data_IF_758672677130
#
_entry.id   IF_758672677130
#
_cell.length_a   1.000
_cell.length_b   1.000
_cell.length_c   1.000
_cell.angle_alpha   90.00
_cell.angle_beta   90.00
_cell.angle_gamma   90.00
#
_symmetry.space_group_name_H-M   'P 1'
#
loop_
_entity.id
_entity.type
_entity.pdbx_description
1 polymer ?
#
# COMPACT_ATOMS: atom_id res chain seq x y z
N UNK A 1 -4.92 -6.96 15.69
CA UNK A 1 -5.78 -7.88 15.13
C UNK A 1 -5.05 -9.56 14.80
N UNK A 2 -3.61 -9.32 15.06
CA UNK A 2 -2.95 -10.81 14.39
C UNK A 2 -2.73 -11.06 16.04
N UNK A 3 -2.03 -10.08 17.11
CA UNK A 3 -2.11 -10.80 18.75
C UNK A 3 -3.53 -10.97 18.58
N UNK A 4 -4.68 -10.84 18.61
CA UNK A 4 -6.00 -11.49 19.11
C UNK A 4 -6.30 -12.59 18.08
N UNK A 5 -6.43 -12.64 17.13
CA UNK A 5 -6.69 -13.73 16.02
C UNK A 5 -5.91 -14.53 15.60
N UNK A 6 -4.27 -14.28 16.01
CA UNK A 6 -3.45 -15.37 15.42
C UNK A 6 -3.20 -14.84 13.75
N UNK A 7 -1.64 -14.78 13.77
CA UNK A 7 -1.16 -14.38 11.91
C UNK A 7 -1.65 -15.20 11.52
N UNK A 8 -1.89 -16.49 11.15
CA UNK A 8 -2.61 -17.35 10.32
C UNK A 8 -3.63 -16.51 9.83
N UNK A 9 -4.93 -16.40 10.69
CA UNK A 9 -6.32 -15.82 10.57
C UNK A 9 -6.24 -14.27 10.12
N UNK A 10 -5.04 -13.37 10.52
CA UNK A 10 -4.54 -12.33 9.46
C UNK A 10 -3.98 -12.41 7.75
N UNK A 11 -3.43 -13.46 7.74
CA UNK A 11 -3.10 -13.75 6.52
C UNK A 11 -4.32 -14.30 5.63
N UNK A 12 -5.05 -15.31 6.03
CA UNK A 12 -6.54 -15.78 5.48
C UNK A 12 -7.59 -14.11 5.19
N UNK A 13 -7.34 -13.65 6.39
CA UNK A 13 -8.43 -12.61 5.72
C UNK A 13 -7.61 -11.54 4.65
N UNK A 14 -6.74 -11.15 5.20
CA UNK A 14 -6.08 -10.18 3.78
C UNK A 14 -6.20 -11.48 2.12
N UNK A 15 -5.34 -12.68 2.40
CA UNK A 15 -5.81 -13.06 0.77
C UNK A 15 -7.39 -13.11 0.35
N UNK A 16 -8.31 -13.27 1.17
CA UNK A 16 -9.69 -13.58 1.27
C UNK A 16 -10.44 -12.14 0.81
N UNK A 17 -10.11 -10.90 1.25
CA UNK A 17 -10.43 -10.08 1.46
C UNK A 17 -9.81 -8.62 0.38
N UNK A 18 -8.54 -8.91 0.21
CA UNK A 18 -7.79 -7.82 -0.24
C UNK A 18 -7.18 -8.39 -1.54
N UNK A 19 -6.48 -9.49 -1.26
CA UNK A 19 -5.26 -9.94 -2.27
C UNK A 19 -6.05 -10.59 -3.43
N UNK A 20 -7.32 -11.64 -3.33
CA UNK A 20 -7.80 -12.70 -4.32
C UNK A 20 -8.47 -11.57 -4.80
N UNK A 21 -9.63 -10.90 -4.12
CA UNK A 21 -10.80 -9.63 -5.03
C UNK A 21 -9.46 -8.87 -6.26
N UNK A 22 -8.43 -8.49 -5.56
CA UNK A 22 -7.71 -7.36 -6.31
C UNK A 22 -7.16 -7.86 -7.48
N UNK A 23 -6.81 -9.84 -7.50
CA UNK A 23 -6.06 -10.84 -8.82
C UNK A 23 -7.64 -10.93 -9.51
N UNK A 24 -8.76 -11.02 -8.91
CA UNK A 24 -9.90 -11.25 -9.85
C UNK A 24 -10.04 -10.31 -10.55
N UNK A 25 -10.38 -9.03 -9.88
CA UNK A 25 -10.30 -8.04 -10.45
C UNK A 25 -9.46 -7.44 -11.97
N UNK A 26 -8.19 -7.55 -11.69
CA UNK A 26 -6.79 -7.60 -12.74
C UNK A 26 -6.71 -8.55 -13.80
N UNK A 27 -7.47 -9.43 -13.78
CA UNK A 27 -8.03 -10.79 -14.78
C UNK A 27 -8.39 -10.18 -15.54
N UNK A 28 -9.97 -9.46 -15.61
CA UNK A 28 -10.71 -8.84 -15.89
C UNK A 28 -10.69 -7.38 -16.61
N UNK A 29 -9.66 -6.98 -16.01
CA UNK A 29 -9.33 -5.23 -16.13
C UNK A 29 -8.33 -4.73 -16.14
N UNK A 30 -7.96 -3.75 -17.71
CA UNK A 30 -6.79 -3.06 -17.38
C UNK A 30 -6.68 -1.94 -16.74
N UNK A 31 -6.15 -2.16 -15.09
CA UNK A 31 -6.35 -0.61 -14.53
C UNK A 31 -5.11 0.40 -14.79
N UNK A 32 -5.45 1.60 -14.35
CA UNK A 32 -4.95 2.69 -14.72
C UNK A 32 -4.05 2.78 -12.86
N UNK A 33 -2.76 3.39 -13.15
CA UNK A 33 -2.06 3.51 -11.42
C UNK A 33 -2.95 4.53 -10.69
N UNK A 34 -1.57 4.45 -9.21
CA UNK A 34 -2.75 4.89 -7.84
C UNK A 34 -2.91 6.42 -8.36
N UNK A 35 -1.98 7.21 -8.41
CA UNK A 35 -1.83 8.57 -8.69
C UNK A 35 -2.21 9.52 -9.44
N UNK A 36 -3.80 9.42 -9.51
CA UNK A 36 -3.99 10.06 -10.62
C UNK A 36 -5.72 10.81 -10.20
N UNK A 37 -5.78 11.77 -10.68
CA UNK A 37 -7.26 12.69 -10.05
C UNK A 37 -8.15 11.58 -9.96
N UNK A 38 -9.18 11.31 -9.73
CA UNK A 38 -10.73 10.82 -8.93
C UNK A 38 -11.13 10.69 -10.50
N UNK A 39 -11.25 11.86 -11.48
CA UNK A 39 -12.06 12.03 -12.72
C UNK A 39 -11.69 11.24 -13.61
N UNK A 40 -10.24 10.38 -13.23
CA UNK A 40 -9.97 9.32 -14.18
C UNK A 40 -9.84 8.16 -14.28
N UNK A 41 -10.93 7.63 -13.04
CA UNK A 41 -11.28 6.59 -12.74
C UNK A 41 -12.74 6.26 -13.47
N UNK A 42 -12.83 4.87 -14.10
CA UNK A 42 -13.95 4.45 -15.08
C UNK A 42 -15.35 4.52 -14.43
N UNK A 43 -14.95 4.04 -13.12
CA UNK A 43 -16.13 3.41 -11.94
C UNK A 43 -15.67 3.15 -10.22
N UNK A 44 -16.15 2.84 -9.70
CA UNK A 44 -16.27 2.99 -8.28
C UNK A 44 -15.65 1.36 -8.19
N UNK A 45 -15.64 0.56 -9.06
CA UNK A 45 -14.97 -1.05 -8.85
C UNK A 45 -13.32 -0.47 -9.23
N UNK A 46 -12.83 -0.20 -10.20
CA UNK A 46 -11.74 0.60 -10.47
C UNK A 46 -11.14 1.20 -9.19
N UNK A 47 -11.57 2.32 -8.63
CA UNK A 47 -11.42 3.39 -7.64
C UNK A 47 -11.01 2.07 -6.29
N UNK A 48 -12.56 1.42 -5.77
CA UNK A 48 -11.64 0.20 -5.01
C UNK A 48 -11.05 -0.74 -4.78
N UNK A 49 -10.41 -1.22 -6.23
CA UNK A 49 -9.68 -2.13 -6.53
C UNK A 49 -8.09 -1.43 -6.50
N UNK A 50 -8.45 -0.15 -7.62
CA UNK A 50 -6.65 0.74 -7.37
C UNK A 50 -6.50 1.33 -6.25
N UNK A 51 -7.47 1.77 -5.34
CA UNK A 51 -7.02 2.93 -4.35
C UNK A 51 -6.70 1.88 -2.82
N UNK A 52 -7.95 1.17 -2.55
CA UNK A 52 -8.00 0.77 -1.66
C UNK A 52 -7.04 -0.88 -1.46
N UNK A 53 -7.71 -1.64 -2.26
CA UNK A 53 -6.74 -3.48 -2.38
C UNK A 53 -5.66 -2.85 -2.65
N UNK A 54 -5.04 -2.31 -4.09
CA UNK A 54 -3.29 -2.52 -4.53
C UNK A 54 -2.86 -1.28 -3.75
N UNK A 55 -3.28 -0.58 -3.36
CA UNK A 55 -2.66 0.72 -2.02
C UNK A 55 -2.14 -0.54 -0.83
N UNK A 56 -3.28 -1.29 -0.09
CA UNK A 56 -3.19 -1.71 0.92
C UNK A 56 -2.20 -3.14 1.01
N UNK A 57 -2.09 -3.73 -1.08
CA UNK A 57 -0.87 -4.65 -1.04
C UNK A 57 0.30 -4.40 -0.81
N UNK A 58 0.75 -2.86 -1.74
CA UNK A 58 1.90 -2.17 -1.49
C UNK A 58 2.39 -1.84 -0.25
N UNK A 59 1.41 -1.29 0.79
CA UNK A 59 1.97 -1.60 2.20
C UNK A 59 2.42 -2.77 2.96
N UNK A 60 1.43 -3.25 2.64
CA UNK A 60 2.33 -5.25 3.32
C UNK A 60 3.00 -5.08 2.58
N UNK A 61 3.38 -5.23 1.36
CA UNK A 61 4.51 -5.58 0.82
C UNK A 61 5.80 -4.93 1.19
N UNK A 62 6.00 -3.66 1.46
CA UNK A 62 5.99 -2.33 2.12
C UNK A 62 6.68 -3.29 3.66
N UNK A 63 5.91 -3.65 4.21
CA UNK A 63 6.04 -4.04 5.81
C UNK A 63 7.41 -5.29 5.78
N UNK A 64 6.71 -6.17 4.60
CA UNK A 64 7.82 -7.30 4.61
C UNK A 64 8.88 -6.98 4.45
N UNK A 65 9.19 -5.97 3.43
CA UNK A 65 10.81 -5.42 2.79
C UNK A 65 11.30 -4.96 4.23
N UNK A 66 10.66 -3.81 4.55
CA UNK A 66 11.35 -2.82 5.98
C UNK A 66 11.43 -3.62 7.15
N UNK A 67 10.61 -4.66 7.32
CA UNK A 67 10.39 -5.43 8.77
C UNK A 67 9.47 -4.81 10.16
N UNK A 68 8.29 -5.15 9.77
CA UNK A 68 6.90 -4.53 10.75
C UNK A 68 7.59 -4.00 12.03
N UNK A 69 8.64 -3.21 12.62
CA UNK A 69 9.02 -2.87 13.57
C UNK A 69 9.10 -1.79 13.19
N UNK A 70 10.37 -1.66 11.99
CA UNK A 70 10.32 -0.46 11.58
C UNK A 70 9.03 -0.05 10.61
N UNK A 71 8.45 -0.72 9.91
CA UNK A 71 7.15 0.05 9.58
C UNK A 71 6.47 0.85 10.55
N UNK A 72 6.11 -0.18 11.62
CA UNK A 72 5.26 0.70 12.53
C UNK A 72 6.14 1.92 13.34
N UNK A 73 7.55 1.90 13.46
CA UNK A 73 7.94 3.14 13.32
C UNK A 73 7.91 4.54 12.97
N UNK A 74 8.17 4.46 11.28
CA UNK A 74 8.18 5.16 10.43
C UNK A 74 6.65 5.78 10.43
N UNK A 75 5.33 4.76 10.73
CA UNK A 75 4.01 5.04 10.79
C UNK A 75 4.06 6.37 12.18
N UNK A 76 4.42 5.93 13.07
CA UNK A 76 4.14 6.65 14.18
C UNK A 76 4.72 8.11 13.72
N UNK A 77 6.56 8.03 13.18
CA UNK A 77 7.08 9.32 12.83
C UNK A 77 6.41 10.06 12.07
N UNK A 78 5.35 9.66 11.02
CA UNK A 78 4.83 9.92 10.13
C UNK A 78 3.53 10.56 10.17
N UNK A 79 2.69 10.26 11.15
CA UNK A 79 1.82 10.41 12.11
C UNK A 79 2.21 11.71 13.00
N UNK A 80 2.95 11.84 13.76
CA UNK A 80 3.73 12.81 14.47
C UNK A 80 4.40 14.45 13.73
N UNK A 81 4.89 14.20 12.32
CA UNK A 81 5.50 15.38 11.78
C UNK A 81 4.39 16.06 11.38
N UNK A 82 3.30 15.22 11.22
CA UNK A 82 2.13 16.13 10.20
C UNK A 82 0.63 15.96 11.11
N UNK A 83 1.07 15.90 12.33
CA UNK A 83 0.04 15.70 13.31
C UNK A 83 -0.53 17.40 12.80
N UNK A 84 -2.22 18.02 12.42
CA UNK A 84 -3.02 18.75 12.12
C UNK A 84 -2.32 19.50 11.15
N UNK A 85 -1.81 18.93 10.24
CA UNK A 85 -1.21 19.30 8.63
C UNK A 85 -2.02 18.62 7.78
N UNK A 86 -1.77 19.02 6.41
CA UNK A 86 -1.81 18.11 5.28
C UNK A 86 -0.49 17.48 5.12
N UNK A 87 -1.23 15.96 4.98
CA UNK A 87 0.26 15.23 4.49
C UNK A 87 0.21 14.92 2.82
N UNK A 88 1.60 14.58 2.34
CA UNK A 88 2.40 14.37 1.35
C UNK A 88 2.34 12.92 1.25
N UNK A 89 2.74 12.01 0.06
CA UNK A 89 3.50 11.23 -0.51
C UNK A 89 4.97 11.42 0.01
N UNK A 90 5.33 12.13 0.33
CA UNK A 90 6.62 13.21 0.43
C UNK A 90 6.93 13.00 1.93
N UNK A 91 6.07 13.34 2.86
CA UNK A 91 6.42 13.09 4.20
C UNK A 91 6.13 11.96 4.28
N UNK A 92 5.50 10.59 3.64
CA UNK A 92 5.64 9.39 4.62
C UNK A 92 7.05 8.92 3.69
N UNK A 93 7.69 9.13 2.78
CA UNK A 93 9.07 8.65 2.22
C UNK A 93 9.78 8.92 3.05
N UNK A 94 9.77 10.77 3.85
CA UNK A 94 10.58 10.94 4.54
C UNK A 94 10.48 10.10 5.80
N UNK A 95 9.37 10.10 6.44
CA UNK A 95 9.66 9.32 7.81
C UNK A 95 9.96 8.06 7.72
N UNK A 96 9.72 6.96 6.56
CA UNK A 96 10.61 5.82 6.05
C UNK A 96 11.58 5.66 6.27
N UNK A 97 12.01 6.96 5.61
CA UNK A 97 13.88 7.16 5.10
C UNK A 97 14.39 7.24 6.21
N UNK A 98 14.13 8.10 6.90
CA UNK A 98 14.23 8.61 8.24
C UNK A 98 14.53 7.40 9.29
N UNK A 99 13.86 6.10 9.18
CA UNK A 99 13.39 5.44 10.05
C UNK A 99 14.03 4.05 10.05
N UNK A 100 14.33 3.65 8.67
CA UNK A 100 15.20 2.68 8.14
C UNK A 100 16.62 2.89 7.32
N UNK A 101 17.13 4.13 7.08
CA UNK A 101 18.62 4.55 6.74
C UNK A 101 18.49 4.42 5.62
N UNK A 102 17.67 3.75 4.69
CA UNK A 102 17.76 3.81 3.38
C UNK A 102 16.78 5.08 2.52
N UNK A 103 16.84 4.69 1.50
CA UNK A 103 15.85 5.98 0.58
C UNK A 103 15.10 4.96 -0.59
N UNK A 104 13.35 4.96 0.04
CA UNK A 104 12.57 4.68 -0.69
C UNK A 104 11.60 4.79 -2.01
N UNK A 105 12.22 5.98 -2.27
CA UNK A 105 11.85 7.07 -2.83
C UNK A 105 11.56 6.54 -4.13
N UNK A 106 12.32 5.80 -5.10
CA UNK A 106 11.91 5.31 -6.03
C UNK A 106 10.93 4.14 -6.35
N UNK A 107 11.28 3.21 -5.15
CA UNK A 107 10.28 2.22 -4.98
C UNK A 107 8.44 2.33 -4.94
N UNK A 108 8.81 3.63 -3.70
CA UNK A 108 7.02 4.07 -3.65
C UNK A 108 6.79 4.86 -5.02
N UNK A 109 7.52 5.81 -5.33
CA UNK A 109 6.93 6.23 -6.88
C UNK A 109 6.91 5.69 -8.11
N UNK A 110 7.77 4.81 -8.25
CA UNK A 110 7.42 3.17 -8.90
C UNK A 110 6.12 2.74 -8.87
N UNK A 111 5.43 2.19 -7.47
CA UNK A 111 4.13 1.93 -7.09
C UNK A 111 2.91 2.47 -7.34
N UNK A 112 3.06 3.83 -7.46
CA UNK A 112 1.70 4.77 -7.28
C UNK A 112 1.72 4.88 -8.72
N UNK A 113 2.70 5.36 -9.38
CA UNK A 113 2.79 5.42 -10.99
C UNK A 113 2.70 3.87 -11.91
N UNK A 114 3.03 2.91 -11.72
CA UNK A 114 2.73 2.02 -12.48
C UNK A 114 1.66 1.17 -12.55
N UNK A 115 1.42 0.94 -13.96
CA UNK A 115 -0.51 0.26 -14.30
C UNK A 115 0.01 -1.11 -14.68
N UNK A 116 1.54 -1.60 -14.01
CA UNK A 116 1.55 -3.42 -14.38
C UNK A 116 0.98 -4.15 -13.33
N UNK A 117 0.85 -4.96 -13.39
CA UNK A 117 -0.21 -6.41 -12.77
C UNK A 117 1.61 -6.43 -12.00
N UNK A 118 0.60 -6.73 -10.61
CA UNK A 118 1.34 -6.57 -9.62
C UNK A 118 1.63 -8.51 -9.95
N UNK A 119 3.08 -8.25 -10.37
CA UNK A 119 3.56 -9.89 -10.19
C UNK A 119 4.19 -10.38 -9.18
N UNK A 120 3.59 -11.34 -8.89
CA UNK A 120 4.32 -12.45 -7.49
C UNK A 120 4.12 -11.81 -6.30
N UNK A 121 2.63 -11.47 -5.63
CA UNK A 121 2.29 -11.17 -4.58
C UNK A 121 2.94 -12.47 -3.83
N UNK A 122 3.78 -13.00 -3.72
CA UNK A 122 3.08 -14.45 -2.95
C UNK A 122 4.05 -14.73 -1.87
#
# INVERSE_FOLDING_TARGET
FEHVYGKKTGDTFYEDYILNPYRFYELGHTSGHILRPLSEFSDWGEYDAVIYSRGAIVLRELERRVGKAKFREALRVYFQQNMYKNASTQDFIEALNRVTGTDWTDYILNQLNSSEPLKDAA
#
